data_IF_544317237897
#
_entry.id   IF_544317237897
#
_cell.length_a   1.000
_cell.length_b   1.000
_cell.length_c   1.000
_cell.angle_alpha   90.00
_cell.angle_beta   90.00
_cell.angle_gamma   90.00
#
_symmetry.space_group_name_H-M   'P 1'
#
loop_
_entity.id
_entity.type
_entity.pdbx_description
1 polymer ?
#
# COMPACT_ATOMS: atom_id res chain seq x y z
N UNK A 1 44.32 -17.39 5.84
CA UNK A 1 43.81 -16.79 4.67
C UNK A 1 42.98 -17.80 3.65
N UNK A 2 43.25 -18.53 3.16
CA UNK A 2 42.52 -18.96 2.38
C UNK A 2 40.93 -19.59 2.58
N UNK A 3 40.87 -19.96 4.03
CA UNK A 3 40.07 -20.89 4.97
C UNK A 3 38.95 -19.56 5.35
N UNK A 4 39.48 -18.44 5.40
CA UNK A 4 38.30 -17.18 5.89
C UNK A 4 38.15 -16.73 4.67
N UNK A 5 38.78 -16.84 3.42
CA UNK A 5 37.78 -16.34 2.04
C UNK A 5 36.98 -17.41 1.71
N UNK A 6 36.82 -18.83 1.81
CA UNK A 6 36.03 -20.03 1.64
C UNK A 6 34.80 -19.77 2.79
N UNK A 7 35.44 -19.46 3.55
CA UNK A 7 34.08 -19.46 4.26
C UNK A 7 33.16 -18.05 4.42
N UNK A 8 33.93 -17.24 3.94
CA UNK A 8 33.22 -15.35 3.56
C UNK A 8 32.46 -15.86 2.08
N UNK A 9 32.89 -16.70 1.50
CA UNK A 9 32.35 -16.69 -0.17
C UNK A 9 31.22 -17.09 0.40
N UNK A 10 31.25 -18.74 0.97
CA UNK A 10 30.08 -19.40 1.39
C UNK A 10 29.20 -18.81 1.95
N UNK A 11 29.13 -17.56 3.18
CA UNK A 11 28.17 -16.93 3.97
C UNK A 11 27.67 -16.10 2.49
N UNK A 12 28.78 -15.55 2.38
CA UNK A 12 27.67 -14.68 1.10
C UNK A 12 27.41 -15.64 -0.09
N UNK A 13 27.41 -16.62 -0.75
CA UNK A 13 26.55 -16.90 -1.85
C UNK A 13 25.62 -18.13 -1.16
N UNK A 14 25.48 -18.08 -0.34
CA UNK A 14 24.80 -19.78 0.60
C UNK A 14 23.23 -19.02 0.35
N UNK A 15 22.89 -18.09 1.46
CA UNK A 15 21.57 -17.17 1.71
C UNK A 15 20.99 -17.01 -0.14
N UNK A 16 21.97 -16.85 -1.10
CA UNK A 16 21.61 -16.14 -2.35
C UNK A 16 21.04 -17.61 -3.08
N UNK A 17 22.05 -18.77 -3.01
CA UNK A 17 21.56 -19.60 -3.48
C UNK A 17 20.48 -20.25 -3.20
N UNK A 18 20.71 -20.21 -1.46
CA UNK A 18 19.14 -21.60 -1.15
C UNK A 18 17.67 -20.47 -1.41
N UNK A 19 17.81 -19.35 -1.28
CA UNK A 19 15.95 -18.26 -1.25
C UNK A 19 16.39 -18.28 -3.10
N UNK A 20 17.39 -18.74 -3.89
CA UNK A 20 16.90 -19.08 -5.41
C UNK A 20 16.08 -20.42 -5.76
N UNK A 21 16.46 -21.24 -4.88
CA UNK A 21 15.88 -22.65 -4.64
C UNK A 21 14.60 -22.57 -4.20
N UNK A 22 14.88 -22.15 -3.07
CA UNK A 22 13.13 -22.10 -2.42
C UNK A 22 12.12 -21.60 -2.96
N UNK A 23 12.64 -19.92 -3.47
CA UNK A 23 11.16 -19.38 -4.87
C UNK A 23 11.13 -20.65 -5.33
N UNK A 24 11.63 -21.07 -6.23
CA UNK A 24 11.61 -22.30 -7.65
C UNK A 24 11.06 -23.46 -6.89
N UNK A 25 10.82 -23.74 -5.34
CA UNK A 25 10.13 -24.95 -5.01
C UNK A 25 8.90 -24.71 -4.93
N UNK A 26 9.15 -23.21 -4.66
CA UNK A 26 7.65 -22.97 -3.91
C UNK A 26 7.03 -22.85 -5.48
N UNK A 27 7.20 -22.24 -6.27
CA UNK A 27 6.82 -21.95 -7.56
C UNK A 27 6.18 -23.58 -8.26
N UNK A 28 6.66 -24.38 -7.79
CA UNK A 28 7.10 -25.89 -8.19
C UNK A 28 5.46 -26.86 -7.87
N UNK A 29 5.27 -25.87 -6.26
CA UNK A 29 4.64 -26.33 -5.35
C UNK A 29 2.88 -26.17 -5.58
N UNK A 30 3.07 -24.19 -6.24
CA UNK A 30 1.65 -24.09 -6.40
C UNK A 30 1.57 -24.54 -7.69
N UNK A 31 2.35 -24.69 -8.92
CA UNK A 31 2.27 -25.62 -10.24
C UNK A 31 1.88 -27.23 -9.85
N UNK A 32 2.15 -27.53 -9.23
CA UNK A 32 1.91 -29.00 -8.94
C UNK A 32 0.39 -29.26 -7.97
N UNK A 33 -0.12 -27.70 -7.25
CA UNK A 33 -1.56 -27.84 -6.37
C UNK A 33 -2.20 -27.53 -7.34
N UNK A 34 -2.15 -26.68 -8.52
CA UNK A 34 -2.91 -25.83 -9.40
C UNK A 34 -3.49 -26.98 -10.33
N UNK A 35 -2.09 -28.06 -10.59
CA UNK A 35 -2.43 -29.23 -11.64
C UNK A 35 -3.41 -30.08 -10.99
N UNK A 36 -3.69 -30.24 -9.75
CA UNK A 36 -3.96 -31.27 -9.30
C UNK A 36 -5.23 -30.73 -8.62
N UNK A 37 -5.94 -29.48 -9.09
CA UNK A 37 -7.04 -28.79 -8.48
C UNK A 37 -7.59 -28.75 -6.48
N UNK A 38 -6.25 -28.31 -6.01
CA UNK A 38 -6.08 -28.23 -4.64
C UNK A 38 -6.15 -26.78 -4.36
N UNK A 39 -6.12 -26.06 -5.27
CA UNK A 39 -6.06 -24.25 -4.99
C UNK A 39 -6.51 -24.26 -3.84
N UNK A 40 -6.52 -23.60 -2.50
CA UNK A 40 -7.31 -23.46 -1.30
C UNK A 40 -8.46 -22.58 -1.72
N UNK A 41 -9.68 -23.14 -1.27
CA UNK A 41 -11.07 -21.72 -1.81
C UNK A 41 -11.15 -21.23 -1.12
N UNK A 42 -10.90 -20.21 -1.94
CA UNK A 42 -11.34 -18.64 -2.29
C UNK A 42 -12.87 -18.38 -2.34
N UNK A 43 -13.27 -17.75 -1.27
CA UNK A 43 -14.38 -16.77 -1.49
C UNK A 43 -15.10 -16.36 -2.30
N UNK A 44 -15.93 -16.56 -3.54
CA UNK A 44 -16.00 -16.38 -4.86
C UNK A 44 -16.66 -14.49 -4.67
N UNK A 45 -16.90 -14.19 -3.58
CA UNK A 45 -17.37 -13.08 -3.16
C UNK A 45 -16.03 -11.75 -2.92
N UNK A 46 -14.76 -12.45 -2.64
CA UNK A 46 -13.36 -11.83 -2.44
C UNK A 46 -12.75 -11.80 -4.19
N UNK A 47 -12.24 -10.44 -4.17
CA UNK A 47 -11.66 -10.39 -5.21
C UNK A 47 -10.38 -9.70 -5.15
N UNK A 48 -9.35 -10.42 -5.38
CA UNK A 48 -7.73 -9.26 -4.90
C UNK A 48 -7.30 -8.87 -6.38
N UNK A 49 -6.69 -7.36 -5.76
CA UNK A 49 -6.03 -7.23 -7.12
C UNK A 49 -4.65 -6.77 -6.78
N UNK A 50 -3.53 -7.71 -7.22
CA UNK A 50 -2.04 -7.37 -7.24
C UNK A 50 -1.42 -6.39 -7.95
N UNK A 51 -1.03 -5.43 -8.02
CA UNK A 51 -0.55 -4.60 -8.85
C UNK A 51 1.05 -4.52 -8.10
N UNK A 52 1.80 -5.20 -8.56
CA UNK A 52 3.23 -5.24 -8.28
C UNK A 52 4.38 -5.30 -9.44
N UNK A 53 5.86 -5.67 -9.11
CA UNK A 53 7.07 -5.57 -10.06
C UNK A 53 6.70 -5.75 -11.23
N UNK A 54 6.33 -6.91 -11.44
CA UNK A 54 5.74 -7.57 -12.71
C UNK A 54 4.84 -6.58 -13.32
N UNK A 55 3.59 -6.33 -12.78
CA UNK A 55 2.62 -5.60 -13.28
C UNK A 55 3.55 -4.11 -13.96
N UNK A 56 4.44 -3.33 -13.05
CA UNK A 56 5.16 -2.33 -13.12
C UNK A 56 5.51 -2.47 -14.58
N UNK A 57 6.39 -4.00 -14.82
CA UNK A 57 6.67 -3.80 -15.89
C UNK A 57 6.46 -4.03 -17.08
N UNK A 58 4.73 -4.53 -17.02
CA UNK A 58 4.01 -4.79 -17.73
C UNK A 58 3.46 -3.54 -18.97
N UNK A 59 3.63 -2.06 -17.60
CA UNK A 59 2.67 -1.29 -17.88
C UNK A 59 3.99 0.02 -18.89
N UNK A 60 4.63 -0.62 -19.13
CA UNK A 60 6.00 0.29 -19.96
C UNK A 60 6.62 1.56 -18.81
N UNK A 61 5.67 1.58 -17.76
CA UNK A 61 6.38 2.97 -17.10
C UNK A 61 7.19 2.67 -15.83
N UNK A 62 8.34 3.68 -16.37
CA UNK A 62 9.20 3.91 -15.10
C UNK A 62 8.18 3.70 -13.70
N UNK A 63 7.67 4.72 -13.36
CA UNK A 63 6.09 4.70 -12.36
C UNK A 63 5.25 4.80 -12.76
N UNK A 64 4.37 4.59 -11.29
CA UNK A 64 2.55 4.94 -12.23
C UNK A 64 2.33 6.55 -11.72
N UNK A 65 2.03 7.26 -12.19
CA UNK A 65 1.48 8.93 -11.61
C UNK A 65 0.22 8.48 -10.58
N UNK A 66 0.09 9.28 -9.83
CA UNK A 66 -1.04 9.16 -8.80
C UNK A 66 -2.70 9.16 -9.56
N UNK A 67 -3.08 9.50 -10.68
CA UNK A 67 -4.25 9.31 -11.80
C UNK A 67 -4.54 7.93 -12.33
N UNK A 68 -3.13 7.06 -12.12
CA UNK A 68 -3.31 5.52 -12.89
C UNK A 68 -3.95 4.77 -11.01
N UNK A 69 -3.51 4.77 -10.56
CA UNK A 69 -4.12 4.83 -9.15
C UNK A 69 -5.76 4.79 -9.07
N UNK A 70 -5.86 6.42 -8.96
CA UNK A 70 -6.98 6.85 -8.81
C UNK A 70 -8.25 5.97 -9.97
N UNK A 71 -7.71 5.64 -11.08
CA UNK A 71 -7.91 4.67 -12.27
C UNK A 71 -8.36 3.63 -11.58
N UNK A 72 -7.94 2.96 -11.18
CA UNK A 72 -7.83 1.66 -10.82
C UNK A 72 -8.62 1.16 -9.58
N UNK A 73 -8.84 2.75 -8.15
CA UNK A 73 -9.61 2.45 -7.50
C UNK A 73 -11.21 2.54 -8.54
N UNK A 74 -11.14 3.63 -9.09
CA UNK A 74 -12.77 3.90 -9.71
C UNK A 74 -13.09 2.43 -10.44
N UNK A 75 -12.17 1.69 -11.25
CA UNK A 75 -12.42 0.87 -11.72
C UNK A 75 -12.84 -0.45 -11.23
N UNK A 76 -12.25 -0.73 -9.62
CA UNK A 76 -13.00 -1.76 -8.56
C UNK A 76 -13.92 -1.52 -8.01
N UNK A 77 -14.16 -0.04 -8.25
CA UNK A 77 -15.68 0.67 -7.04
C UNK A 77 -16.91 0.17 -8.33
N UNK A 78 -16.20 0.67 -9.39
CA UNK A 78 -17.32 0.39 -10.80
C UNK A 78 -18.26 -1.24 -10.85
N UNK A 79 -17.53 -1.68 -10.04
CA UNK A 79 -17.80 -3.39 -9.93
C UNK A 79 -18.64 -3.32 -8.85
N UNK A 80 -19.14 -2.23 -7.98
CA UNK A 80 -19.99 -2.78 -6.43
C UNK A 80 -19.85 -3.54 -5.45
N UNK A 81 -18.40 -3.17 -5.30
CA UNK A 81 -18.25 -4.05 -3.85
C UNK A 81 -18.83 -3.71 -2.70
N UNK A 82 -19.00 -4.36 -1.48
CA UNK A 82 -19.33 -4.32 -0.46
C UNK A 82 -18.64 -3.10 0.74
N UNK A 83 -16.96 -3.55 0.27
CA UNK A 83 -15.98 -2.83 0.98
C UNK A 83 -15.20 -3.39 -0.04
N UNK A 84 -13.74 -1.74 -0.33
CA UNK A 84 -13.02 -1.70 -0.66
C UNK A 84 -11.33 -2.01 0.47
N UNK A 85 -10.63 -2.64 0.59
CA UNK A 85 -9.45 -2.59 1.17
C UNK A 85 -8.36 -2.68 0.51
N UNK A 86 -7.32 -0.77 0.94
CA UNK A 86 -6.49 -0.75 -0.35
C UNK A 86 -5.03 -0.91 0.95
N UNK A 87 -4.06 -1.52 0.04
CA UNK A 87 -2.59 -1.65 0.89
C UNK A 87 -1.63 -0.95 -0.47
N UNK A 88 -1.15 0.04 -0.33
CA UNK A 88 -0.08 0.68 -1.15
C UNK A 88 1.10 0.94 0.04
N UNK A 89 2.27 0.55 -0.54
CA UNK A 89 3.53 1.70 -0.48
C UNK A 89 3.58 2.36 -1.71
N UNK A 90 3.84 3.94 -1.07
CA UNK A 90 4.07 4.88 -2.28
C UNK A 90 5.36 5.51 -1.57
N UNK A 91 6.48 5.63 -2.78
CA UNK A 91 7.99 6.18 -2.28
C UNK A 91 7.91 7.88 -2.08
N UNK A 92 7.99 8.15 -1.06
CA UNK A 92 7.56 9.95 -1.07
C UNK A 92 8.84 10.82 -2.31
N UNK A 93 9.55 10.44 -3.08
CA UNK A 93 10.23 10.91 -3.54
C UNK A 93 9.76 11.78 -5.00
N UNK A 94 8.65 11.43 -5.45
CA UNK A 94 8.60 11.51 -6.81
C UNK A 94 7.16 12.16 -6.96
N UNK A 95 7.18 13.53 -6.78
CA UNK A 95 5.48 14.89 -7.36
C UNK A 95 4.42 13.94 -7.03
N UNK A 96 3.81 14.82 -5.38
CA UNK A 96 2.27 14.36 -5.29
C UNK A 96 1.62 14.73 -6.19
N UNK A 97 1.62 14.88 -7.25
CA UNK A 97 0.73 15.70 -8.68
C UNK A 97 -0.07 14.49 -8.75
N UNK A 98 -1.84 14.93 -8.40
CA UNK A 98 -3.10 13.96 -8.93
C UNK A 98 -3.10 13.16 -7.63
N UNK A 99 -1.96 13.16 -6.46
CA UNK A 99 -2.48 12.57 -5.23
C UNK A 99 -3.84 12.92 -4.63
N UNK A 100 -4.40 14.06 -5.16
CA UNK A 100 -6.09 14.65 -4.60
C UNK A 100 -7.10 13.93 -5.49
N UNK A 101 -6.32 13.44 -6.60
CA UNK A 101 -7.55 12.25 -7.22
C UNK A 101 -7.54 10.93 -6.57
N UNK A 102 -6.77 10.63 -6.15
CA UNK A 102 -6.45 9.28 -5.55
C UNK A 102 -7.83 9.61 -3.81
N UNK A 103 -7.36 10.24 -3.58
CA UNK A 103 -7.96 10.82 -2.53
C UNK A 103 -9.52 10.73 -2.90
N UNK A 104 -10.12 11.42 -3.60
CA UNK A 104 -11.06 11.52 -3.97
C UNK A 104 -11.72 10.38 -4.47
N UNK A 105 -10.88 9.57 -5.15
CA UNK A 105 -11.58 8.31 -5.85
C UNK A 105 -11.74 7.22 -4.60
N UNK A 106 -11.10 7.59 -3.83
CA UNK A 106 -10.93 6.60 -2.31
C UNK A 106 -12.67 7.04 -1.53
N UNK A 107 -12.52 8.43 -1.31
CA UNK A 107 -14.19 9.27 -0.81
C UNK A 107 -15.12 8.86 -1.62
N UNK A 108 -15.34 9.23 -3.02
CA UNK A 108 -16.42 8.80 -3.82
C UNK A 108 -16.70 6.97 -4.20
N UNK A 109 -15.63 6.45 -3.74
CA UNK A 109 -16.42 5.18 -3.47
C UNK A 109 -17.13 4.78 -2.27
N UNK A 110 -16.88 5.59 -1.14
CA UNK A 110 -17.90 5.24 -0.23
C UNK A 110 -17.21 4.06 0.67
N UNK A 111 -16.28 3.34 0.26
CA UNK A 111 -16.36 1.91 0.68
C UNK A 111 -14.88 1.72 0.78
N UNK A 112 -13.65 2.03 0.70
CA UNK A 112 -12.48 2.71 0.71
C UNK A 112 -12.25 3.05 2.25
N UNK A 113 -11.42 2.04 2.99
CA UNK A 113 -11.30 2.21 4.39
C UNK A 113 -9.63 2.72 4.60
N UNK A 114 -9.09 4.11 4.58
CA UNK A 114 -8.08 4.81 4.30
C UNK A 114 -7.56 5.12 5.39
N UNK A 115 -6.07 4.24 6.11
CA UNK A 115 -5.41 4.65 6.49
C UNK A 115 -4.75 5.76 6.41
N UNK A 116 -5.80 7.12 6.66
CA UNK A 116 -5.10 8.36 6.42
C UNK A 116 -3.63 9.03 6.20
N UNK A 117 -3.35 10.12 5.79
CA UNK A 117 -2.73 11.16 5.48
C UNK A 117 -3.16 12.37 5.89
N UNK A 118 -3.28 12.94 7.00
CA UNK A 118 -3.29 14.71 7.12
C UNK A 118 -1.87 15.57 6.95
N UNK A 119 -2.54 16.29 5.75
CA UNK A 119 -1.42 17.85 5.67
C UNK A 119 -1.29 18.47 6.89
N UNK A 120 -0.49 18.27 7.96
CA UNK A 120 -0.40 19.17 8.81
C UNK A 120 -0.52 21.22 8.35
N UNK A 121 0.59 21.41 7.07
CA UNK A 121 0.60 22.78 6.50
C UNK A 121 -0.74 23.15 5.86
N UNK A 122 -1.86 22.88 6.45
CA UNK A 122 -3.56 23.34 5.79
C UNK A 122 -3.96 23.83 6.66
N UNK A 123 -3.35 23.65 8.20
CA UNK A 123 -3.93 23.88 9.22
C UNK A 123 -2.65 24.80 9.74
N UNK A 124 -1.94 25.42 9.39
CA UNK A 124 -0.83 26.21 9.97
C UNK A 124 0.59 25.57 9.64
N UNK A 125 1.67 26.54 10.70
CA UNK A 125 3.03 25.94 10.77
C UNK A 125 3.36 24.81 11.61
N UNK A 126 3.77 24.20 10.92
CA UNK A 126 4.06 22.33 11.86
C UNK A 126 4.57 22.79 13.39
N UNK A 127 5.30 23.66 13.85
CA UNK A 127 6.06 24.20 15.17
C UNK A 127 4.96 24.57 16.16
N UNK A 128 3.16 24.89 15.47
CA UNK A 128 2.88 25.60 15.96
C UNK A 128 1.36 25.05 16.39
N UNK A 129 0.68 24.55 17.82
CA UNK A 129 -0.21 24.27 17.64
C UNK A 129 -1.62 24.86 17.12
N UNK A 130 -2.49 24.18 16.21
CA UNK A 130 -3.91 24.35 16.07
C UNK A 130 -4.37 24.81 16.89
N UNK A 131 -4.90 26.38 17.14
CA UNK A 131 -5.87 26.63 17.57
C UNK A 131 -7.50 26.44 16.96
N UNK A 132 -7.85 25.33 18.36
CA UNK A 132 -9.06 24.53 18.16
C UNK A 132 -10.40 25.59 18.14
N UNK A 133 -10.25 26.13 19.33
CA UNK A 133 -11.75 27.16 19.28
C UNK A 133 -11.78 28.25 18.45
N UNK A 134 -10.79 28.46 17.05
CA UNK A 134 -11.25 28.92 15.65
C UNK A 134 -11.13 28.31 14.54
N UNK A 135 -11.23 26.78 15.21
CA UNK A 135 -11.90 26.20 13.90
C UNK A 135 -12.81 24.84 14.53
N UNK A 136 -14.08 24.69 14.84
CA UNK A 136 -14.95 24.04 14.95
C UNK A 136 -15.68 23.54 13.90
N UNK A 137 -15.58 23.81 12.89
CA UNK A 137 -15.73 23.12 11.40
C UNK A 137 -15.41 21.99 11.39
N UNK A 138 -13.64 21.63 11.66
CA UNK A 138 -12.93 20.67 12.08
C UNK A 138 -13.55 19.51 12.45
N UNK A 139 -13.90 19.35 13.43
CA UNK A 139 -14.84 18.86 14.85
C UNK A 139 -15.76 18.58 14.18
N UNK A 140 -16.69 19.19 13.85
CA UNK A 140 -18.19 18.96 12.71
C UNK A 140 -17.97 17.62 11.59
N UNK A 141 -17.20 18.59 10.79
CA UNK A 141 -17.05 17.31 9.97
C UNK A 141 -16.39 16.26 10.27
N UNK A 142 -15.59 15.98 11.22
CA UNK A 142 -15.12 15.19 11.95
C UNK A 142 -16.09 13.66 12.67
N UNK A 143 -17.35 14.97 12.98
CA UNK A 143 -17.93 14.03 13.56
C UNK A 143 -17.66 13.52 14.55
N UNK A 144 -16.60 14.98 15.51
CA UNK A 144 -16.01 14.58 17.02
C UNK A 144 -16.04 15.59 18.13
N UNK A 145 -16.71 15.53 19.24
CA UNK A 145 -17.14 16.25 20.34
C UNK A 145 -15.69 17.28 20.88
N UNK A 146 -14.90 16.24 20.75
CA UNK A 146 -13.57 17.08 21.17
C UNK A 146 -12.39 16.02 20.18
N UNK A 147 -11.01 17.04 20.27
CA UNK A 147 -9.98 15.86 19.74
C UNK A 147 -9.10 15.23 20.68
N UNK A 148 -8.98 13.69 20.62
CA UNK A 148 -8.11 12.87 21.25
C UNK A 148 -6.66 13.40 21.98
N UNK A 149 -6.35 13.32 23.20
CA UNK A 149 -5.05 13.49 23.60
C UNK A 149 -4.09 12.71 23.22
N UNK A 150 -3.01 13.42 22.76
CA UNK A 150 -1.83 12.66 22.99
C UNK A 150 -1.20 13.24 23.14
N UNK A 151 -0.09 12.64 24.28
CA UNK A 151 0.74 12.27 24.88
C UNK A 151 1.98 12.71 24.25
N UNK A 152 3.18 13.70 24.02
CA UNK A 152 3.86 14.58 23.54
C UNK A 152 5.23 13.79 23.67
N UNK A 153 5.93 13.13 22.36
CA UNK A 153 6.95 11.94 22.30
C UNK A 153 8.34 13.23 22.16
N UNK A 154 8.96 12.57 22.99
CA UNK A 154 10.69 13.67 23.07
C UNK A 154 11.47 13.42 21.86
#
# INVERSE_FOLDING_TARGET
>A
MLSAIAVSAVLYFFPIFILFFENKITDIKYSVRSMLNQEPDMNSSIVMVNLDDYSKKQSGKPLWPYPDYADVIKKISSGGPTSIGIDFILANTIDTSGWNQVVSAMADSFLAINPYMIKMADFGDSQKPIELASHQDILYELRLDELPQVESGK
#
